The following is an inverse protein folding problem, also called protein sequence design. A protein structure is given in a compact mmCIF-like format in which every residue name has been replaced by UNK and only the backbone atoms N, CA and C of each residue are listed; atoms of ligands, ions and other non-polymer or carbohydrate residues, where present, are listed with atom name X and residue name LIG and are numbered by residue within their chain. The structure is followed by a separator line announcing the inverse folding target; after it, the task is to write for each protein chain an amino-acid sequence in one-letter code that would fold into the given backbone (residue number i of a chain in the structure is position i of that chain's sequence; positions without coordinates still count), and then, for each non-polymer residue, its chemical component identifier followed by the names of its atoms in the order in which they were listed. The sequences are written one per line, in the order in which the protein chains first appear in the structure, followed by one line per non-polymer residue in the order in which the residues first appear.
data_IF_119615714480
#
_entry.id   IF_119615714480
#
_cell.length_a   1.000
_cell.length_b   1.000
_cell.length_c   1.000
_cell.angle_alpha   90.00
_cell.angle_beta   90.00
_cell.angle_gamma   90.00
#
_symmetry.space_group_name_H-M   'P 1'
#
loop_
_entity.id
_entity.type
_entity.pdbx_description
1 polymer ?
#
# COMPACT_ATOMS: atom_id res chain seq x y z
N UNK A 1 -5.15 -6.35 -11.42
CA UNK A 1 -3.71 -5.28 -11.62
C UNK A 1 -4.32 -3.69 -10.59
N UNK A 2 -3.47 -3.82 -9.12
CA UNK A 2 -3.98 -2.73 -8.05
C UNK A 2 -2.89 -1.04 -8.34
N UNK A 3 -4.03 -0.40 -8.43
CA UNK A 3 -3.73 1.02 -9.10
C UNK A 3 -4.29 2.07 -7.85
N UNK A 4 -2.86 2.61 -7.31
CA UNK A 4 -3.24 3.51 -6.30
C UNK A 4 -2.65 5.24 -6.70
N UNK A 5 -4.03 5.87 -6.51
CA UNK A 5 -3.87 7.55 -6.68
C UNK A 5 -3.27 7.94 -5.00
N UNK A 6 -2.21 8.72 -5.23
CA UNK A 6 -1.42 9.40 -3.76
C UNK A 6 -2.70 10.64 -3.75
N UNK A 7 -3.19 11.29 -2.92
CA UNK A 7 -3.91 12.41 -2.82
C UNK A 7 -3.21 13.38 -1.73
N UNK A 8 -3.54 14.48 -2.42
CA UNK A 8 -3.12 15.44 -0.92
C UNK A 8 -4.41 15.45 0.28
N UNK A 9 -3.69 16.78 0.95
CA UNK A 9 -4.95 16.79 2.56
C UNK A 9 -5.89 17.58 2.38
N UNK A 10 -6.13 18.13 0.52
CA UNK A 10 -7.64 18.79 0.01
C UNK A 10 -8.11 17.55 -0.94
N UNK A 11 -7.60 16.55 -0.70
CA UNK A 11 -8.68 15.64 -1.96
C UNK A 11 -7.64 15.50 -3.38
N UNK A 12 -7.12 16.56 -3.41
CA UNK A 12 -6.50 17.32 -4.89
C UNK A 12 -5.50 15.65 -6.02
N UNK A 13 -6.32 15.09 -6.11
CA UNK A 13 -4.49 13.80 -6.86
C UNK A 13 -4.65 14.85 -7.42
N UNK A 14 -3.01 14.66 -7.77
CA UNK A 14 -2.00 15.38 -7.94
C UNK A 14 -2.40 14.80 -9.57
N UNK A 15 -2.81 15.87 -10.77
CA UNK A 15 -2.63 15.33 -12.27
C UNK A 15 -1.77 15.51 -12.60
N UNK A 16 -0.80 14.10 -12.94
CA UNK A 16 -0.24 13.56 -13.89
C UNK A 16 -0.34 12.67 -14.19
N UNK A 17 -1.67 12.27 -15.32
CA UNK A 17 -2.73 11.31 -15.37
C UNK A 17 -2.17 10.16 -16.38
N UNK A 18 -0.82 9.61 -16.28
CA UNK A 18 -0.43 8.85 -16.88
C UNK A 18 1.31 8.09 -16.35
N UNK A 19 1.27 8.85 -14.85
CA UNK A 19 2.37 7.57 -14.29
C UNK A 19 1.63 6.73 -13.06
N UNK A 20 0.92 5.56 -13.57
CA UNK A 20 0.53 4.21 -13.32
C UNK A 20 1.90 3.54 -12.39
N UNK A 21 1.83 4.35 -10.98
CA UNK A 21 3.26 3.16 -9.98
C UNK A 21 2.82 1.91 -9.89
N UNK A 22 3.23 1.16 -11.16
CA UNK A 22 2.79 -0.42 -10.65
C UNK A 22 3.50 -1.24 -9.73
N UNK A 23 2.71 -1.61 -8.74
CA UNK A 23 3.54 -2.50 -7.49
C UNK A 23 3.39 -3.66 -7.94
N UNK A 24 4.45 -4.54 -8.23
CA UNK A 24 4.16 -5.95 -9.02
C UNK A 24 4.11 -6.79 -7.65
N UNK A 25 3.16 -7.65 -8.14
CA UNK A 25 3.16 -8.65 -6.96
C UNK A 25 4.07 -9.40 -6.33
N UNK A 26 4.91 -10.31 -5.39
CA UNK A 26 5.59 -10.57 -5.00
C UNK A 26 5.19 -11.91 -4.61
N UNK A 27 4.06 -12.48 -3.67
CA UNK A 27 3.29 -13.46 -3.07
C UNK A 27 2.10 -13.05 -2.73
N UNK A 28 1.36 -14.43 -2.95
CA UNK A 28 0.22 -14.43 -2.43
C UNK A 28 -0.18 -15.65 -1.65
N UNK A 29 -0.48 -16.16 -0.80
CA UNK A 29 -1.47 -16.93 0.32
C UNK A 29 -2.47 -16.49 0.67
N UNK A 30 -3.18 -17.66 1.57
CA UNK A 30 -4.68 -17.52 1.84
C UNK A 30 -5.29 -16.23 2.37
N UNK A 31 -3.88 -16.04 3.26
CA UNK A 31 -4.12 -14.91 4.05
C UNK A 31 -3.99 -13.36 4.15
N UNK A 32 -2.52 -13.50 3.18
CA UNK A 32 -1.81 -12.52 2.74
C UNK A 32 -1.72 -12.34 1.33
N UNK A 33 -1.30 -10.75 0.82
CA UNK A 33 -1.08 -10.49 -0.42
C UNK A 33 0.15 -8.98 -0.16
N UNK A 34 1.48 -9.63 -0.54
CA UNK A 34 2.44 -9.00 -0.93
C UNK A 34 2.62 -8.05 -2.17
N UNK A 35 2.85 -6.89 -2.50
CA UNK A 35 3.08 -6.10 -3.51
C UNK A 35 4.50 -5.38 -3.04
N UNK A 36 5.36 -5.49 -4.23
CA UNK A 36 6.66 -4.30 -4.07
C UNK A 36 6.33 -3.10 -3.10
N UNK A 37 6.07 -3.15 -1.71
CA UNK A 37 6.24 -1.91 -1.31
C UNK A 37 5.08 -1.63 -0.41
N UNK A 38 3.83 -3.04 -0.23
CA UNK A 38 2.97 -2.80 0.11
C UNK A 38 2.33 -4.20 0.71
N UNK A 39 1.92 -4.77 1.94
CA UNK A 39 1.67 -5.70 2.28
C UNK A 39 -0.21 -5.92 2.50
N UNK A 40 -0.81 -6.69 1.96
CA UNK A 40 -2.43 -6.84 3.13
C UNK A 40 -2.62 -8.00 3.80
N UNK A 41 -2.50 -7.90 4.83
CA UNK A 41 -3.16 -9.17 5.75
C UNK A 41 -3.94 -9.38 6.46
N UNK A 42 -4.89 -10.59 6.16
CA UNK A 42 -5.95 -10.46 7.03
C UNK A 42 -5.27 -11.61 8.02
N UNK A 43 -5.97 -10.63 9.22
CA UNK A 43 -5.70 -10.88 10.59
C UNK A 43 -6.76 -12.24 11.33
N UNK A 44 -8.01 -11.87 10.51
CA UNK A 44 -9.08 -12.49 10.81
C UNK A 44 -10.43 -12.07 10.34
N UNK A 45 -11.60 -12.23 10.65
CA UNK A 45 -12.72 -11.64 9.72
C UNK A 45 -13.21 -10.35 9.83
N UNK A 46 -13.03 -9.94 10.79
CA UNK A 46 -12.86 -8.46 11.07
C UNK A 46 -11.60 -7.46 11.18
N UNK A 47 -10.65 -8.33 11.02
CA UNK A 47 -9.19 -7.20 11.27
C UNK A 47 -8.35 -7.50 10.21
N UNK A 48 -7.82 -6.11 9.83
CA UNK A 48 -6.81 -6.79 8.22
C UNK A 48 -5.48 -5.50 8.75
N UNK A 49 -4.74 -6.07 8.69
CA UNK A 49 -3.59 -4.99 8.57
C UNK A 49 -2.88 -4.67 7.40
N UNK A 50 -2.05 -3.66 7.29
CA UNK A 50 -2.11 -2.47 5.77
C UNK A 50 -0.62 -2.49 5.69
N UNK A 51 0.44 -3.05 5.78
CA UNK A 51 1.87 -1.99 5.96
C UNK A 51 2.27 -1.70 4.64
N UNK A 52 2.60 -0.80 4.65
CA UNK A 52 3.09 0.06 3.22
C UNK A 52 4.89 1.02 3.78
N UNK A 53 5.80 0.45 3.06
CA UNK A 53 6.61 1.02 2.60
C UNK A 53 6.59 2.32 1.96
N UNK A 54 7.78 3.30 2.42
CA UNK A 54 7.48 4.60 2.23
C UNK A 54 8.74 4.49 2.00
N UNK A 55 9.39 5.07 0.77
CA UNK A 55 10.83 5.28 0.84
C UNK A 55 10.94 6.89 0.57
N UNK A 56 12.32 7.04 1.72
CA UNK A 56 12.27 8.51 1.95
C UNK A 56 13.27 9.04 1.30
N UNK A 57 13.46 10.65 0.95
CA UNK A 57 14.61 11.06 0.02
C UNK A 57 15.84 10.60 0.23
N UNK A 58 16.33 10.04 1.26
CA UNK A 58 17.94 9.66 2.00
C UNK A 58 17.76 7.98 1.45
N UNK A 59 16.94 7.93 0.91
CA UNK A 59 16.30 6.03 0.80
C UNK A 59 16.96 5.32 1.70
N UNK A 60 15.96 5.83 3.15
CA UNK A 60 16.20 4.84 3.83
C UNK A 60 14.31 4.48 3.36
N UNK A 61 13.93 3.69 3.74
CA UNK A 61 13.08 2.90 4.35
C UNK A 61 12.10 2.72 5.25
N UNK A 62 11.22 3.63 5.96
CA UNK A 62 9.79 3.30 6.97
C UNK A 62 8.67 2.28 6.42
N UNK A 63 8.29 1.52 7.30
CA UNK A 63 7.55 1.17 6.88
C UNK A 63 6.18 1.34 8.12
N UNK A 64 5.34 1.53 7.29
CA UNK A 64 3.78 2.36 8.41
C UNK A 64 2.86 1.22 8.18
N UNK A 65 2.29 0.84 9.11
CA UNK A 65 0.91 -0.25 9.42
C UNK A 65 -0.47 0.56 9.78
N UNK A 66 -1.47 0.40 9.31
CA UNK A 66 -2.38 0.50 9.62
C UNK A 66 -3.36 -0.82 9.71
N UNK A 67 -3.99 -0.46 10.73
CA UNK A 67 -4.91 -1.86 10.80
C UNK A 67 -6.13 -1.56 11.23
N UNK A 68 -6.99 -1.87 10.54
CA UNK A 68 -8.53 -1.87 10.40
C UNK A 68 -9.29 -3.04 11.39
N UNK A 69 -10.02 -2.37 11.83
CA UNK A 69 -11.12 -3.61 12.40
C UNK A 69 -12.29 -3.02 12.10
N UNK A 70 -13.80 -3.67 11.96
CA UNK A 70 -14.82 -3.39 11.37
C UNK A 70 -15.59 -3.92 12.85
#
# INVERSE_FOLDING_TARGET
MLQLKHFSSDLTGWKTKDETVDFPLKEITENKVTFEGMTFEKVSTNEMTIDVAIKNKNQTVDTVKFNYNN
#
